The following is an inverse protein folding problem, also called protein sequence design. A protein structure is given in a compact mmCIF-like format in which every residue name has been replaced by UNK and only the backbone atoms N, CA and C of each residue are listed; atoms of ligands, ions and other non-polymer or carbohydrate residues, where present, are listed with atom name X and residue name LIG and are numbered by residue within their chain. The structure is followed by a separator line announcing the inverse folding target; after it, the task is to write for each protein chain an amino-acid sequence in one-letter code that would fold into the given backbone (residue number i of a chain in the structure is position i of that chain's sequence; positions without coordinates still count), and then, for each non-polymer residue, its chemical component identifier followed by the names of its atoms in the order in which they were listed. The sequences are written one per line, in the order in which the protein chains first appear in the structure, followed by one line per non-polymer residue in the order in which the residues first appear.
data_IF_300842732567
#
_entry.id   IF_300842732567
#
_cell.length_a   1.000
_cell.length_b   1.000
_cell.length_c   1.000
_cell.angle_alpha   90.00
_cell.angle_beta   90.00
_cell.angle_gamma   90.00
#
_symmetry.space_group_name_H-M   'P 1'
#
loop_
_entity.id
_entity.type
_entity.pdbx_description
1 polymer ?
#
# COMPACT_ATOMS: atom_id res chain seq x y z
N UNK A 1 -9.92 -13.45 -20.30
CA UNK A 1 -9.54 -12.40 -19.22
C UNK A 1 -10.71 -11.82 -18.37
N UNK A 2 -10.54 -11.87 -17.14
CA UNK A 2 -11.32 -11.33 -16.60
C UNK A 2 -10.94 -9.78 -16.27
N UNK A 3 -11.46 -8.49 -16.81
CA UNK A 3 -10.98 -7.22 -16.96
C UNK A 3 -10.34 -6.94 -15.41
N UNK A 4 -10.18 -7.86 -14.52
CA UNK A 4 -10.14 -7.17 -12.79
C UNK A 4 -8.29 -7.23 -12.86
N UNK A 5 -7.72 -6.33 -12.12
CA UNK A 5 -6.26 -5.93 -11.44
C UNK A 5 -5.87 -7.11 -10.34
N UNK A 6 -4.90 -8.18 -10.79
CA UNK A 6 -4.52 -9.11 -9.52
C UNK A 6 -3.54 -8.87 -9.35
N UNK A 7 -3.32 -9.83 -8.23
CA UNK A 7 -1.73 -9.90 -7.78
C UNK A 7 -1.49 -11.21 -8.16
N UNK A 8 -0.06 -11.40 -8.64
CA UNK A 8 0.09 -12.97 -9.81
C UNK A 8 1.30 -12.96 -9.05
N UNK A 9 2.54 -14.27 -8.87
CA UNK A 9 3.40 -14.54 -8.26
C UNK A 9 4.01 -15.58 -9.69
N UNK A 10 5.27 -14.98 -10.03
CA UNK A 10 6.56 -15.85 -10.84
C UNK A 10 7.70 -16.23 -10.43
N UNK A 11 8.09 -17.32 -10.87
CA UNK A 11 10.06 -17.62 -11.22
C UNK A 11 10.56 -15.89 -11.77
N UNK A 12 11.65 -15.79 -11.40
CA UNK A 12 12.71 -15.18 -11.67
C UNK A 12 12.75 -15.28 -13.50
N UNK A 13 12.62 -16.29 -13.72
CA UNK A 13 12.29 -16.73 -15.64
C UNK A 13 11.32 -17.17 -16.25
N UNK A 14 10.36 -15.98 -15.21
CA UNK A 14 9.10 -16.22 -15.93
C UNK A 14 8.09 -17.19 -15.49
N UNK A 15 8.37 -18.16 -15.14
CA UNK A 15 8.07 -19.36 -15.32
C UNK A 15 6.92 -19.71 -14.09
N UNK A 16 6.10 -20.75 -13.79
CA UNK A 16 5.60 -20.93 -12.67
C UNK A 16 4.58 -19.78 -11.98
N UNK A 17 4.00 -19.00 -13.11
CA UNK A 17 2.80 -17.64 -13.18
C UNK A 17 1.73 -18.23 -11.80
N UNK A 18 1.29 -17.74 -10.81
CA UNK A 18 -0.06 -17.90 -9.88
C UNK A 18 -0.54 -17.38 -9.84
N UNK A 19 -1.60 -17.09 -9.71
CA UNK A 19 -2.88 -16.05 -9.50
C UNK A 19 -2.54 -15.96 -7.92
N UNK A 20 -2.85 -14.88 -7.00
CA UNK A 20 -2.89 -15.04 -5.58
C UNK A 20 -4.09 -14.16 -5.03
N UNK A 21 -4.28 -13.23 -5.76
CA UNK A 21 -5.80 -12.41 -5.60
C UNK A 21 -6.54 -13.22 -6.81
N UNK A 22 -8.33 -12.97 -6.03
CA UNK A 22 -9.22 -12.84 -7.17
C UNK A 22 -10.75 -12.52 -6.40
N UNK A 23 -10.84 -11.29 -6.34
CA UNK A 23 -11.70 -10.52 -5.64
C UNK A 23 -12.04 -9.39 -6.50
N UNK A 24 -12.99 -9.58 -6.60
CA UNK A 24 -13.48 -7.66 -7.57
C UNK A 24 -13.00 -6.60 -6.90
N UNK A 25 -12.29 -5.85 -7.58
CA UNK A 25 -11.52 -4.81 -7.32
C UNK A 25 -9.98 -4.28 -7.83
N UNK A 26 -9.26 -3.30 -7.31
CA UNK A 26 -8.03 -3.23 -7.43
C UNK A 26 -7.10 -3.79 -6.69
N UNK A 27 -6.20 -4.31 -7.15
CA UNK A 27 -4.97 -5.28 -6.25
C UNK A 27 -3.80 -4.64 -6.75
N UNK A 28 -2.95 -4.30 -5.83
CA UNK A 28 -1.56 -3.84 -6.30
C UNK A 28 -0.56 -3.12 -5.07
N UNK A 29 0.82 -2.77 -6.23
CA UNK A 29 1.73 -2.15 -4.87
C UNK A 29 2.03 -3.43 -3.93
N UNK A 30 2.19 -4.62 -4.29
CA UNK A 30 2.23 -5.73 -3.02
C UNK A 30 4.54 -6.12 -2.70
N UNK A 31 4.09 -6.47 -1.59
CA UNK A 31 5.77 -6.49 -1.09
C UNK A 31 5.67 -7.99 -0.08
N UNK A 32 6.72 -8.95 -0.07
CA UNK A 32 7.10 -10.03 0.11
C UNK A 32 6.97 -9.43 1.82
N UNK A 33 6.78 -10.23 3.16
CA UNK A 33 7.02 -10.51 3.99
C UNK A 33 9.16 -10.63 4.08
N UNK A 34 9.99 -10.20 4.75
CA UNK A 34 11.50 -10.19 5.10
C UNK A 34 11.39 -11.75 4.93
N UNK A 35 10.84 -12.82 5.53
CA UNK A 35 11.08 -14.58 5.51
C UNK A 35 10.22 -14.64 4.34
N UNK A 36 9.11 -14.34 3.28
CA UNK A 36 8.71 -14.89 2.23
C UNK A 36 7.50 -15.65 2.26
N UNK A 37 6.82 -15.12 3.53
CA UNK A 37 6.12 -16.26 3.69
C UNK A 37 4.30 -15.33 3.95
N UNK A 38 4.67 -14.33 3.31
CA UNK A 38 3.31 -12.83 3.75
C UNK A 38 3.67 -12.62 2.42
N UNK A 39 2.53 -11.57 1.92
CA UNK A 39 1.91 -10.38 0.99
C UNK A 39 1.25 -9.64 1.64
N UNK A 40 2.12 -8.17 1.59
CA UNK A 40 1.21 -7.02 1.89
C UNK A 40 0.90 -6.30 -0.08
N UNK A 41 -0.24 -5.62 0.47
CA UNK A 41 -0.44 -4.91 -0.41
C UNK A 41 -1.97 -4.09 -0.73
N UNK A 42 -1.93 -3.22 -1.42
CA UNK A 42 -3.33 -2.20 -1.20
C UNK A 42 -4.35 -2.28 -1.99
N UNK A 43 -5.80 -2.47 -1.63
CA UNK A 43 -6.85 -3.09 -2.66
C UNK A 43 -8.10 -1.66 -2.70
N UNK A 44 -8.75 -2.16 -3.22
CA UNK A 44 -10.05 -1.08 -3.29
C UNK A 44 -10.88 -2.46 -3.52
N UNK A 45 -12.39 -2.35 -2.62
CA UNK A 45 -13.59 -3.18 -2.55
C UNK A 45 -14.29 -2.56 -2.68
N UNK A 46 -15.01 -2.70 -4.19
CA UNK A 46 -16.53 -1.95 -4.39
C UNK A 46 -17.71 -2.99 -3.61
N UNK A 47 -18.48 -2.53 -3.14
CA UNK A 47 -19.64 -2.78 -2.10
C UNK A 47 -20.68 -2.79 -2.93
N UNK A 48 -21.06 -1.30 -3.31
CA UNK A 48 -22.27 -1.57 -3.84
C UNK A 48 -23.00 -1.62 -5.44
N UNK A 49 -23.77 -1.78 -5.97
CA UNK A 49 -24.15 -1.65 -7.34
C UNK A 49 -23.41 -0.34 -8.01
N UNK A 50 -23.62 0.93 -7.63
CA UNK A 50 -22.79 1.60 -8.01
C UNK A 50 -21.43 1.78 -7.65
N UNK A 51 -21.03 1.15 -6.88
CA UNK A 51 -19.31 1.57 -6.91
C UNK A 51 -18.37 0.36 -7.86
N UNK A 52 -19.49 -0.45 -7.94
CA UNK A 52 -19.12 -1.73 -8.89
C UNK A 52 -18.98 -0.93 -10.41
N UNK A 53 -19.90 -0.36 -10.98
CA UNK A 53 -20.57 0.12 -12.01
C UNK A 53 -19.35 0.98 -12.38
N UNK A 54 -19.23 1.77 -11.04
CA UNK A 54 -18.10 2.89 -11.46
C UNK A 54 -16.49 2.62 -11.60
N UNK A 55 -16.33 1.14 -10.46
CA UNK A 55 -14.86 0.66 -11.14
C UNK A 55 -14.25 -0.04 -12.65
N UNK A 56 -15.85 -1.05 -12.77
CA UNK A 56 -15.63 -1.50 -14.10
C UNK A 56 -15.80 -0.75 -15.07
N UNK A 57 -16.56 0.87 -15.41
CA UNK A 57 -16.32 1.99 -16.41
C UNK A 57 -15.20 2.47 -16.30
N UNK A 58 -14.55 2.48 -15.20
CA UNK A 58 -13.16 3.14 -15.27
C UNK A 58 -12.01 2.35 -15.56
N UNK A 59 -11.94 0.88 -15.26
CA UNK A 59 -11.56 -0.21 -15.71
C UNK A 59 -11.19 -0.62 -17.28
N UNK A 60 -12.62 0.00 -18.08
CA UNK A 60 -12.84 -0.39 -19.27
C UNK A 60 -12.32 0.22 -20.18
N UNK A 61 -11.86 1.55 -19.56
CA UNK A 61 -11.04 2.94 -20.28
C UNK A 61 -9.80 2.67 -19.57
N UNK A 62 -8.96 1.37 -18.93
CA UNK A 62 -7.65 1.71 -18.28
C UNK A 62 -7.52 2.10 -17.39
N UNK A 63 -8.56 3.17 -16.85
CA UNK A 63 -8.25 3.73 -15.39
C UNK A 63 -8.13 2.95 -14.20
N UNK A 64 -8.06 3.20 -13.10
CA UNK A 64 -8.34 2.89 -11.35
C UNK A 64 -8.41 3.82 -10.74
N UNK A 65 -9.54 4.22 -9.80
CA UNK A 65 -9.47 5.57 -8.80
C UNK A 65 -8.40 5.05 -8.23
N UNK A 66 -7.95 6.19 -7.36
CA UNK A 66 -6.67 6.10 -6.77
C UNK A 66 -6.83 6.00 -4.94
N UNK A 67 -8.59 6.04 -4.87
CA UNK A 67 -9.05 6.53 -3.75
C UNK A 67 -9.70 5.14 -3.23
N UNK A 68 -9.80 5.31 -1.80
CA UNK A 68 -10.55 4.03 -1.27
C UNK A 68 -10.10 3.37 -1.25
N UNK A 69 -8.69 2.84 -0.84
CA UNK A 69 -8.37 1.56 -0.69
C UNK A 69 -7.74 1.27 0.85
N UNK A 70 -7.45 0.55 1.32
CA UNK A 70 -7.02 -0.03 2.26
C UNK A 70 -5.90 -1.57 2.03
N UNK A 71 -5.32 -1.64 3.18
CA UNK A 71 -4.10 -2.67 3.35
C UNK A 71 -4.63 -4.01 3.68
N UNK A 72 -4.24 -4.92 2.80
CA UNK A 72 -4.81 -6.49 2.60
C UNK A 72 -3.15 -7.13 3.56
N UNK A 73 -3.47 -8.06 4.01
CA UNK A 73 -2.21 -8.93 3.58
C UNK A 73 -2.82 -10.74 3.51
N UNK A 74 -1.81 -11.25 3.02
CA UNK A 74 -1.94 -12.93 2.81
C UNK A 74 -1.00 -13.69 2.88
N UNK A 75 -1.02 -14.80 2.88
CA UNK A 75 -0.12 -15.92 3.04
C UNK A 75 0.60 -15.80 1.15
N UNK A 76 1.67 -16.03 1.04
CA UNK A 76 2.49 -15.99 -0.65
C UNK A 76 1.94 -16.99 -1.14
N UNK A 77 0.93 -17.88 -0.49
CA UNK A 77 0.14 -18.78 -1.86
C UNK A 77 -1.38 -18.01 -1.95
N UNK A 78 -1.73 -16.85 -1.52
CA UNK A 78 -3.34 -16.31 -1.56
C UNK A 78 -4.14 -17.12 -0.43
N UNK A 79 -3.41 -17.54 0.45
CA UNK A 79 -4.34 -18.27 1.53
C UNK A 79 -4.66 -16.89 2.46
N UNK A 80 -5.49 -17.20 3.49
CA UNK A 80 -5.64 -16.50 4.89
C UNK A 80 -5.24 -14.87 4.58
N UNK A 81 -6.37 -14.26 3.34
CA UNK A 81 -6.72 -13.09 3.28
C UNK A 81 -7.88 -11.92 3.84
N UNK A 82 -7.18 -11.44 4.36
CA UNK A 82 -7.49 -10.11 5.60
C UNK A 82 -6.94 -8.82 5.11
N UNK A 83 -8.38 -7.81 5.67
CA UNK A 83 -7.79 -6.43 5.70
C UNK A 83 -7.81 -6.19 6.64
N UNK A 84 -6.49 -5.18 6.69
CA UNK A 84 -5.39 -4.94 7.98
C UNK A 84 -5.81 -3.78 8.52
N UNK A 85 -6.35 -2.86 7.35
CA UNK A 85 -6.88 -1.05 7.79
C UNK A 85 -7.87 -1.17 7.23
N UNK A 86 -8.98 -0.01 8.11
CA UNK A 86 -10.37 0.40 8.13
C UNK A 86 -10.26 2.43 8.19
N UNK A 87 -9.52 2.40 7.68
CA UNK A 87 -9.19 4.04 7.75
C UNK A 87 -10.09 5.15 6.99
N UNK A 88 -10.49 4.64 5.86
CA UNK A 88 -11.26 5.30 4.65
C UNK A 88 -9.87 6.00 3.62
N UNK A 89 -10.47 6.92 2.63
CA UNK A 89 -9.54 7.61 2.28
C UNK A 89 -8.70 6.66 1.55
N UNK A 90 -6.95 6.91 0.94
CA UNK A 90 -6.31 5.99 0.49
C UNK A 90 -5.12 5.94 1.33
N UNK A 91 -5.05 4.57 1.46
CA UNK A 91 -3.52 3.59 2.20
C UNK A 91 -2.72 2.77 0.82
N UNK A 92 -1.32 3.55 0.66
CA UNK A 92 -0.64 3.52 0.21
C UNK A 92 0.43 2.85 0.44
N UNK A 93 1.48 2.14 -0.57
CA UNK A 93 2.85 1.65 -0.46
C UNK A 93 3.00 0.94 0.69
N UNK A 94 2.56 0.03 0.94
CA UNK A 94 2.65 -0.73 2.33
C UNK A 94 4.10 -1.35 2.25
N UNK A 95 5.21 -1.39 3.25
CA UNK A 95 6.18 -2.08 3.19
C UNK A 95 6.34 -2.57 4.80
N UNK A 96 6.84 -4.00 4.71
CA UNK A 96 7.27 -4.65 6.19
C UNK A 96 8.35 -3.99 6.55
N UNK A 97 8.35 -3.87 7.97
CA UNK A 97 9.57 -3.60 8.73
C UNK A 97 10.30 -4.83 8.94
N UNK A 98 11.83 -4.47 8.53
CA UNK A 98 12.55 -6.26 8.61
C UNK A 98 12.32 -6.84 9.79
N UNK A 99 11.70 -6.81 10.68
CA UNK A 99 11.51 -7.62 11.87
C UNK A 99 10.10 -8.48 11.58
N UNK A 100 9.24 -8.18 10.56
CA UNK A 100 7.88 -8.76 9.81
C UNK A 100 6.96 -8.84 10.34
N UNK A 101 7.03 -8.13 11.85
CA UNK A 101 5.83 -7.96 12.60
C UNK A 101 4.73 -5.98 12.39
N UNK A 102 5.60 -5.65 11.42
CA UNK A 102 5.02 -4.25 11.56
C UNK A 102 4.94 -3.99 10.10
N UNK A 103 4.32 -2.78 9.40
CA UNK A 103 4.29 -2.45 8.39
C UNK A 103 3.97 -0.60 8.06
N UNK A 104 4.99 -0.15 7.47
CA UNK A 104 4.84 1.37 7.00
C UNK A 104 4.02 1.47 5.73
N UNK A 105 3.34 2.30 5.83
CA UNK A 105 2.86 3.36 4.51
C UNK A 105 2.03 4.64 4.89
N UNK A 106 1.94 4.92 3.39
CA UNK A 106 1.20 6.39 3.39
C UNK A 106 -0.29 6.39 3.60
N UNK A 107 -0.62 7.32 3.98
CA UNK A 107 -1.88 7.79 3.93
C UNK A 107 -2.34 9.02 4.20
N UNK A 108 -3.71 9.46 3.67
CA UNK A 108 -4.38 10.48 3.69
C UNK A 108 -5.18 10.44 4.64
N UNK A 109 -6.18 9.57 5.59
CA UNK A 109 -6.48 9.29 6.60
C UNK A 109 -7.11 10.63 7.10
N UNK A 110 -6.74 11.42 8.10
CA UNK A 110 -6.55 12.02 8.58
C UNK A 110 -7.06 13.32 7.87
N UNK A 111 -6.89 13.42 6.74
CA UNK A 111 -7.08 14.77 5.86
C UNK A 111 -8.66 14.85 5.47
N UNK A 112 -8.92 15.90 5.14
CA UNK A 112 -10.30 15.83 4.56
C UNK A 112 -10.54 16.43 3.16
N UNK A 113 -9.31 16.52 2.93
CA UNK A 113 -9.03 17.26 1.21
C UNK A 113 -7.97 16.53 0.47
N UNK A 114 -8.05 15.35 0.59
CA UNK A 114 -7.33 14.51 -0.14
C UNK A 114 -5.54 14.73 -0.09
N UNK A 115 -5.40 15.41 0.69
CA UNK A 115 -4.01 15.96 1.44
C UNK A 115 -3.94 16.07 2.80
N UNK A 116 -2.64 16.55 3.21
CA UNK A 116 -1.56 15.97 3.58
C UNK A 116 -1.52 14.10 3.83
N UNK A 117 -0.19 13.41 2.62
CA UNK A 117 -0.44 12.47 2.78
C UNK A 117 1.07 11.85 4.00
N UNK A 118 1.08 11.08 5.00
CA UNK A 118 1.87 11.12 5.48
C UNK A 118 2.18 9.86 5.90
N UNK A 119 3.45 9.17 6.57
CA UNK A 119 3.75 7.83 6.56
C UNK A 119 3.38 7.48 8.05
N UNK A 120 2.97 6.21 8.21
CA UNK A 120 1.96 5.57 9.42
C UNK A 120 3.17 4.53 9.31
N UNK A 121 2.60 3.69 10.68
CA UNK A 121 2.98 2.36 10.89
C UNK A 121 1.92 1.76 11.55
N UNK A 122 1.81 0.24 11.68
CA UNK A 122 0.18 -0.53 12.11
C UNK A 122 1.06 -1.98 12.33
N UNK A 123 0.91 -2.51 12.79
CA UNK A 123 0.98 -4.06 13.23
C UNK A 123 0.48 -4.87 12.07
N UNK A 124 0.90 -6.32 11.82
CA UNK A 124 0.59 -7.12 10.42
C UNK A 124 -0.82 -7.68 11.67
N UNK A 125 -1.37 -7.27 12.52
CA UNK A 125 -2.81 -7.71 12.85
C UNK A 125 -3.44 -6.78 12.68
N UNK A 126 -3.10 -5.34 12.03
CA UNK A 126 -4.01 -4.40 11.88
C UNK A 126 -3.64 -3.29 13.26
N UNK A 127 -3.30 -3.42 14.63
CA UNK A 127 -3.10 -2.96 15.82
C UNK A 127 -2.44 -1.83 15.87
N UNK A 128 -2.06 -0.61 16.74
CA UNK A 128 -1.55 -0.20 16.90
C UNK A 128 -0.72 0.97 16.16
N UNK A 129 -1.99 1.37 15.32
CA UNK A 129 -1.37 2.66 14.40
C UNK A 129 -1.20 3.35 15.03
N UNK A 130 0.22 4.08 14.40
CA UNK A 130 0.87 4.68 14.89
C UNK A 130 1.04 6.54 13.51
N UNK A 131 1.37 7.63 13.60
CA UNK A 131 1.62 8.08 12.90
C UNK A 131 2.95 8.94 13.34
N UNK A 132 4.09 8.71 11.88
CA UNK A 132 5.61 8.83 11.42
C UNK A 132 5.84 10.36 11.00
N UNK A 133 5.37 10.73 10.30
CA UNK A 133 5.53 11.84 9.99
C UNK A 133 4.01 12.72 10.06
N UNK A 134 4.34 14.37 9.96
CA UNK A 134 3.88 15.19 10.62
C UNK A 134 3.56 16.63 9.63
N UNK A 135 4.06 16.08 8.67
CA UNK A 135 3.91 17.33 7.16
C UNK A 135 2.56 17.95 7.15
N UNK A 136 2.66 18.97 6.37
CA UNK A 136 1.61 19.35 5.32
C UNK A 136 1.94 18.75 4.04
N UNK A 137 2.85 17.96 4.09
CA UNK A 137 3.16 17.62 2.67
C UNK A 137 2.90 16.50 2.32
N UNK A 138 3.23 15.66 1.18
CA UNK A 138 3.36 14.29 0.80
C UNK A 138 4.25 13.32 1.00
N UNK A 139 4.10 12.77 1.81
CA UNK A 139 5.16 11.69 2.23
C UNK A 139 5.09 10.32 1.48
N UNK A 140 5.15 9.60 0.74
CA UNK A 140 4.90 8.47 0.32
C UNK A 140 6.45 7.70 -0.38
N UNK A 141 5.88 6.31 -0.17
CA UNK A 141 6.83 5.35 -1.12
C UNK A 141 8.01 5.01 0.35
N UNK A 142 7.14 4.89 1.44
CA UNK A 142 8.21 4.52 2.61
C UNK A 142 8.92 3.21 2.37
N UNK A 143 9.96 3.19 2.42
CA UNK A 143 10.65 1.46 2.30
C UNK A 143 11.83 1.58 3.57
N UNK A 144 12.39 0.35 4.12
CA UNK A 144 13.13 0.28 5.11
C UNK A 144 14.76 -0.44 4.28
N UNK A 145 15.55 -0.14 5.11
CA UNK A 145 16.95 -0.52 5.16
C UNK A 145 16.77 -2.43 5.24
N UNK A 146 17.35 -2.86 4.91
CA UNK A 146 17.26 -4.29 5.51
C UNK A 146 17.94 -4.86 6.89
N UNK A 147 18.35 -4.37 7.43
CA UNK A 147 18.40 -3.91 8.72
C UNK A 147 17.37 -3.41 10.20
N UNK A 148 17.08 -2.36 9.28
CA UNK A 148 16.08 -1.97 9.81
C UNK A 148 16.55 -0.48 10.45
N UNK A 149 17.83 0.20 10.14
CA UNK A 149 17.97 1.04 10.81
C UNK A 149 17.93 2.40 10.19
N UNK A 150 17.48 2.14 9.06
CA UNK A 150 17.19 3.65 8.43
C UNK A 150 15.65 3.40 7.52
N UNK A 151 15.06 4.20 7.12
CA UNK A 151 13.72 4.67 6.43
C UNK A 151 14.15 5.88 5.35
N UNK A 152 13.53 5.20 4.00
CA UNK A 152 13.39 5.83 2.77
C UNK A 152 12.22 6.63 2.60
N UNK A 153 11.63 7.34 1.93
CA UNK A 153 10.95 7.67 1.68
C UNK A 153 10.88 8.80 0.78
N UNK A 154 10.21 9.25 -0.08
CA UNK A 154 9.47 10.32 -1.23
C UNK A 154 8.24 11.43 -0.64
N UNK A 155 9.17 12.56 -0.55
CA UNK A 155 8.66 13.65 -0.08
C UNK A 155 8.88 15.01 -1.11
N UNK A 156 7.60 15.98 -0.83
CA UNK A 156 7.80 17.33 -1.94
C UNK A 156 8.23 18.26 -0.68
N UNK A 157 8.56 17.89 0.77
CA UNK A 157 9.03 19.11 1.61
C UNK A 157 10.39 20.20 0.98
N UNK A 158 10.30 20.79 1.59
CA UNK A 158 11.47 21.83 1.36
C UNK A 158 11.82 21.91 -0.45
N UNK A 159 11.16 21.84 -0.73
CA UNK A 159 11.07 21.89 -2.74
C UNK A 159 10.22 23.52 -3.26
N UNK A 160 10.91 24.45 -2.62
CA UNK A 160 10.51 26.04 -2.87
C UNK A 160 9.25 26.12 -3.00
N UNK A 161 8.27 25.87 -2.76
CA UNK A 161 6.63 25.44 -3.46
C UNK A 161 6.53 25.12 -4.58
N UNK A 162 7.62 24.01 -5.05
CA UNK A 162 7.32 23.30 -6.22
C UNK A 162 6.06 22.19 -5.98
N UNK A 163 6.03 21.31 -7.02
CA UNK A 163 5.50 19.90 -6.71
C UNK A 163 6.54 18.93 -6.81
N UNK A 164 8.04 19.24 -6.96
CA UNK A 164 8.98 18.09 -6.96
C UNK A 164 9.04 17.52 -5.62
N UNK A 165 9.11 16.17 -6.12
CA UNK A 165 9.60 14.88 -5.04
C UNK A 165 10.39 14.30 -5.23
N UNK A 166 11.34 14.39 -3.97
CA UNK A 166 12.66 13.86 -4.10
C UNK A 166 12.59 13.02 -2.69
N UNK A 167 13.63 12.10 -3.12
CA UNK A 167 14.17 10.68 -2.08
C UNK A 167 14.47 11.53 -0.56
N UNK A 168 13.97 11.24 0.10
CA UNK A 168 14.68 11.36 2.15
C UNK A 168 14.79 9.95 2.28
N UNK A 169 16.04 10.15 3.63
CA UNK A 169 16.59 9.15 4.50
C UNK A 169 16.66 9.46 5.59
N UNK A 170 16.29 8.72 6.61
CA UNK A 170 16.16 8.83 8.15
C UNK A 170 16.74 7.87 8.69
N UNK A 171 17.37 8.21 9.47
CA UNK A 171 17.68 7.21 10.85
C UNK A 171 16.38 6.42 11.53
N UNK A 172 16.43 4.83 11.75
CA UNK A 172 15.18 4.95 12.35
C UNK A 172 15.98 4.11 14.04
N UNK A 173 14.98 4.69 14.96
CA UNK A 173 15.21 4.14 15.99
C UNK A 173 14.00 3.42 16.50
N UNK A 174 13.97 2.55 16.76
CA UNK A 174 12.54 2.10 17.40
C UNK A 174 11.89 2.05 18.81
#
# INVERSE_FOLDING_TARGET
RSGDLELYTMNLDGSNVKQITNVLGYDGGAFFSPDGSKIIFRASRPKTDEEVEEYTSLLSEGLVQPTEMELFICNSDGSDLKQITFLGNSNWSPFFHPSGDKIVFSSNYESTMGFPFNIYMIDVDGKNLKRITYGKTFDSFPVFSNDGTRLAFSSNRNNGGNRDTNVFIADWKD
#
